data_IF_661970614359
#
_entry.id   IF_661970614359
#
_cell.length_a   1.000
_cell.length_b   1.000
_cell.length_c   1.000
_cell.angle_alpha   90.00
_cell.angle_beta   90.00
_cell.angle_gamma   90.00
#
_symmetry.space_group_name_H-M   'P 1'
#
loop_
_entity.id
_entity.type
_entity.pdbx_description
1 polymer ?
#
# COMPACT_ATOMS: atom_id res chain seq x y z
N UNK A 1 32.43 30.34 13.37
CA UNK A 1 31.15 30.83 12.83
C UNK A 1 30.91 30.73 11.47
N UNK A 2 29.76 30.39 10.85
CA UNK A 2 29.81 30.08 9.72
C UNK A 2 29.55 31.31 8.70
N UNK A 3 29.43 32.26 8.00
CA UNK A 3 29.63 33.06 7.17
C UNK A 3 27.93 33.08 7.24
N UNK A 4 26.82 34.16 7.50
CA UNK A 4 25.67 34.51 7.21
C UNK A 4 25.45 34.30 5.44
N UNK A 5 26.16 34.31 4.30
CA UNK A 5 25.69 33.97 2.72
C UNK A 5 25.39 32.49 3.16
N UNK A 6 26.18 31.47 3.88
CA UNK A 6 26.27 29.93 4.19
C UNK A 6 25.30 29.49 5.00
N UNK A 7 24.72 30.28 5.79
CA UNK A 7 22.96 29.55 6.35
C UNK A 7 22.19 29.02 5.79
N UNK A 8 21.90 29.65 4.23
CA UNK A 8 20.95 28.64 3.49
C UNK A 8 21.51 27.11 3.28
N UNK A 9 22.31 26.77 3.26
CA UNK A 9 23.20 25.71 3.09
C UNK A 9 23.03 25.07 3.65
N UNK A 10 22.72 25.05 5.21
CA UNK A 10 22.59 24.26 6.15
C UNK A 10 21.16 23.92 6.38
N UNK A 11 19.95 24.82 6.10
CA UNK A 11 18.99 24.81 5.87
C UNK A 11 17.64 24.34 4.68
N UNK A 12 18.62 23.67 3.73
CA UNK A 12 17.97 23.27 2.41
C UNK A 12 18.42 22.13 1.68
N UNK A 13 19.00 21.87 2.50
CA UNK A 13 19.73 20.02 1.59
C UNK A 13 19.15 18.73 2.29
N UNK A 14 18.28 18.19 1.30
CA UNK A 14 17.14 16.92 1.27
C UNK A 14 16.20 16.83 2.13
N UNK A 15 14.99 16.64 2.08
CA UNK A 15 13.76 16.10 2.71
C UNK A 15 12.62 16.40 2.07
N UNK A 16 12.57 15.82 1.06
CA UNK A 16 10.86 15.68 0.83
C UNK A 16 10.60 13.98 1.29
N UNK A 17 9.89 13.82 1.96
CA UNK A 17 9.56 12.48 2.21
C UNK A 17 8.23 11.89 1.67
N UNK A 18 7.82 11.24 1.03
CA UNK A 18 6.86 10.65 0.38
C UNK A 18 6.27 9.85 1.43
N UNK A 19 4.99 10.04 1.88
CA UNK A 19 4.17 9.34 2.99
C UNK A 19 2.73 8.99 2.11
N UNK A 20 2.35 7.49 2.51
CA UNK A 20 1.38 6.77 2.01
C UNK A 20 0.36 6.45 3.06
N UNK A 21 -0.84 7.00 2.73
CA UNK A 21 -1.88 5.69 3.61
C UNK A 21 -2.46 4.95 2.28
N UNK A 22 -1.58 3.68 2.02
CA UNK A 22 -2.37 2.49 1.87
C UNK A 22 -3.14 1.55 2.73
N UNK A 23 -4.52 1.21 2.89
CA UNK A 23 -5.25 0.40 3.17
C UNK A 23 -6.02 -0.38 2.34
N UNK A 24 -6.08 -1.65 3.25
CA UNK A 24 -7.43 -2.75 2.67
C UNK A 24 -8.67 -2.14 3.64
N UNK A 25 -9.47 -2.24 2.03
CA UNK A 25 -11.21 -1.71 2.85
C UNK A 25 -11.76 -2.74 2.85
N UNK A 26 -11.70 -3.58 2.05
CA UNK A 26 -12.80 -5.17 1.92
C UNK A 26 -11.92 -5.94 1.44
N UNK A 27 -12.26 -7.37 2.03
CA UNK A 27 -11.62 -8.73 1.31
C UNK A 27 -12.46 -9.58 1.34
N UNK A 28 -13.22 -10.10 0.10
CA UNK A 28 -13.88 -11.31 0.57
C UNK A 28 -13.11 -12.62 -0.43
N UNK A 29 -13.62 -13.87 -0.10
CA UNK A 29 -12.67 -14.65 -0.81
C UNK A 29 -14.34 -15.62 -1.46
N UNK A 30 -14.52 -16.27 -2.47
CA UNK A 30 -15.59 -17.77 -3.20
C UNK A 30 -14.59 -18.72 -3.71
N UNK A 31 -15.15 -19.52 -3.37
CA UNK A 31 -14.52 -20.78 -4.09
C UNK A 31 -15.46 -20.73 -5.14
N UNK A 32 -14.42 -21.01 -6.27
CA UNK A 32 -14.27 -21.14 -8.03
C UNK A 32 -14.96 -22.12 -8.78
N UNK A 33 -13.38 -23.34 -7.86
CA UNK A 33 -13.38 -24.55 -8.61
C UNK A 33 -12.76 -25.53 -6.95
N UNK A 34 -12.03 -26.60 -7.30
CA UNK A 34 -11.62 -26.99 -6.39
C UNK A 34 -10.15 -27.06 -6.02
N UNK A 35 -10.18 -26.11 -4.65
CA UNK A 35 -8.63 -25.56 -4.68
C UNK A 35 -8.39 -24.21 -5.34
N UNK A 36 -9.60 -23.47 -5.92
CA UNK A 36 -9.17 -22.21 -7.03
C UNK A 36 -10.30 -21.31 -6.46
N UNK A 37 -9.84 -20.05 -5.37
CA UNK A 37 -10.05 -18.84 -4.94
C UNK A 37 -10.26 -18.08 -6.11
N UNK A 38 -11.63 -17.09 -5.94
CA UNK A 38 -11.91 -16.09 -6.58
C UNK A 38 -11.88 -14.88 -5.53
N UNK A 39 -10.70 -13.75 -4.82
CA UNK A 39 -10.58 -13.26 -3.88
C UNK A 39 -10.90 -11.84 -4.74
N UNK A 40 -12.27 -10.69 -4.02
CA UNK A 40 -12.11 -9.42 -4.32
C UNK A 40 -11.53 -8.72 -3.30
N UNK A 41 -11.01 -7.73 -3.69
CA UNK A 41 -9.98 -6.87 -2.52
C UNK A 41 -10.12 -4.98 -3.05
N UNK A 42 -10.98 -4.77 -2.45
CA UNK A 42 -10.72 -3.13 -1.89
C UNK A 42 -9.89 -2.72 -1.56
N UNK A 43 -9.24 -1.61 -2.24
CA UNK A 43 -8.01 -0.55 -1.39
C UNK A 43 -8.23 0.66 -1.55
N UNK A 44 -7.81 1.06 -0.44
CA UNK A 44 -7.65 2.41 -0.85
C UNK A 44 -6.34 3.28 -0.45
N UNK A 45 -6.00 4.17 -1.57
CA UNK A 45 -4.29 4.24 -1.54
C UNK A 45 -4.18 6.16 -1.54
N UNK A 46 -3.58 6.93 -0.46
CA UNK A 46 -2.96 8.19 -0.58
C UNK A 46 -1.35 8.08 -0.66
N UNK A 47 -1.18 9.51 -1.20
CA UNK A 47 0.07 9.92 -1.13
C UNK A 47 0.30 11.61 -1.28
N UNK A 48 1.14 11.66 0.59
CA UNK A 48 1.49 12.97 0.88
C UNK A 48 2.82 13.18 0.08
N UNK A 49 3.04 14.41 0.19
CA UNK A 49 4.85 14.92 0.47
C UNK A 49 4.92 15.49 1.31
N UNK A 50 5.84 15.15 2.40
CA UNK A 50 6.16 16.28 3.78
C UNK A 50 7.49 17.07 3.19
N UNK A 51 7.72 18.01 3.98
CA UNK A 51 8.30 18.86 3.96
C UNK A 51 9.29 18.45 5.48
N UNK A 52 10.81 19.03 5.15
CA UNK A 52 12.05 18.91 6.73
C UNK A 52 11.21 19.61 7.95
N UNK A 53 9.75 20.35 7.72
CA UNK A 53 8.92 20.61 8.65
C UNK A 53 8.00 20.17 9.45
N UNK A 54 7.90 18.91 8.70
CA UNK A 54 6.70 18.39 8.70
C UNK A 54 5.46 18.91 8.60
N UNK A 55 5.23 19.98 7.25
CA UNK A 55 4.21 20.22 6.70
C UNK A 55 3.93 19.13 5.48
N UNK A 56 2.84 18.52 5.66
CA UNK A 56 2.02 17.87 4.40
C UNK A 56 1.19 18.33 3.53
N UNK A 57 1.41 17.96 2.08
CA UNK A 57 0.39 18.29 1.26
C UNK A 57 0.20 16.72 -0.20
N UNK A 58 -1.38 16.52 0.00
CA UNK A 58 -1.82 15.56 -0.51
C UNK A 58 -1.18 15.38 -1.88
N UNK A 59 -0.68 14.63 -2.90
CA UNK A 59 0.21 14.31 -4.24
C UNK A 59 -0.56 13.71 -5.27
N UNK A 60 -0.66 13.76 -6.47
CA UNK A 60 -1.35 12.79 -7.08
C UNK A 60 -0.70 11.13 -7.04
N UNK A 61 -1.38 10.46 -6.81
CA UNK A 61 -1.27 9.02 -7.76
C UNK A 61 -0.81 8.56 -8.49
N UNK A 62 0.54 7.93 -8.78
CA UNK A 62 0.93 7.44 -10.06
C UNK A 62 1.90 6.33 -9.78
N UNK A 63 2.12 5.35 -9.06
CA UNK A 63 2.80 4.69 -8.58
C UNK A 63 2.25 2.99 -8.64
N UNK A 64 3.46 1.97 -8.57
CA UNK A 64 3.67 1.09 -8.70
C UNK A 64 3.48 0.37 -7.42
N UNK A 65 2.30 -0.35 -6.82
CA UNK A 65 2.31 -0.93 -5.15
C UNK A 65 1.94 -1.94 -5.61
N UNK A 66 2.56 -3.21 -4.61
CA UNK A 66 2.28 -4.51 -4.52
C UNK A 66 0.84 -4.70 -4.12
N UNK A 67 0.16 -5.55 -5.04
CA UNK A 67 -1.06 -6.29 -4.19
C UNK A 67 -0.73 -7.35 -4.15
N UNK A 68 -1.16 -8.06 -2.83
CA UNK A 68 -1.02 -9.36 -2.32
C UNK A 68 -2.33 -10.18 -1.62
N UNK A 69 -2.20 -11.32 -2.07
CA UNK A 69 -3.15 -12.53 -1.63
C UNK A 69 -2.14 -13.31 -0.80
N UNK A 70 -2.55 -13.39 0.56
CA UNK A 70 -1.74 -14.49 1.51
C UNK A 70 -2.51 -15.86 2.18
N UNK A 71 -1.15 -17.00 2.12
CA UNK A 71 -2.54 -18.30 2.76
C UNK A 71 -2.07 -17.78 4.73
N UNK A 72 -2.83 -18.89 5.14
CA UNK A 72 -2.91 -18.67 6.50
C UNK A 72 -1.27 -19.30 7.48
N UNK A 73 -0.47 -19.29 6.81
CA UNK A 73 1.05 -19.27 6.74
C UNK A 73 1.95 -17.96 6.80
N UNK A 74 0.89 -17.12 5.80
CA UNK A 74 1.76 -15.59 5.49
C UNK A 74 2.43 -15.90 4.42
N UNK A 75 2.23 -17.11 3.47
CA UNK A 75 2.78 -17.13 2.11
C UNK A 75 1.98 -16.34 1.07
N UNK A 76 2.64 -15.77 0.04
CA UNK A 76 2.12 -15.14 -1.12
C UNK A 76 1.52 -16.40 -2.09
N UNK A 77 -0.09 -16.47 -1.84
CA UNK A 77 -0.62 -16.88 -2.96
C UNK A 77 -0.94 -16.10 -4.39
N UNK A 78 -0.58 -14.80 -4.09
CA UNK A 78 -0.59 -13.65 -5.35
C UNK A 78 0.19 -12.58 -5.11
N UNK A 79 1.16 -12.33 -5.82
CA UNK A 79 1.89 -10.63 -5.37
C UNK A 79 2.07 -10.23 -6.34
N UNK A 80 1.78 -9.50 -7.37
CA UNK A 80 2.11 -8.50 -7.93
C UNK A 80 1.83 -6.82 -7.58
N UNK A 81 2.62 -6.43 -8.72
CA UNK A 81 2.48 -4.91 -8.64
C UNK A 81 1.31 -4.44 -9.77
N UNK A 82 0.57 -3.56 -9.09
CA UNK A 82 0.05 -2.61 -9.94
C UNK A 82 -0.18 -1.34 -9.53
N UNK A 83 -0.52 -0.70 -11.11
CA UNK A 83 -0.03 0.88 -11.21
C UNK A 83 -1.40 1.42 -10.28
N UNK A 84 -1.17 2.30 -9.52
CA UNK A 84 -2.59 2.86 -8.34
C UNK A 84 -2.68 4.15 -8.96
N UNK A 85 -3.32 5.00 -9.64
CA UNK A 85 -3.56 6.00 -10.13
C UNK A 85 -5.22 6.62 -9.57
N UNK A 86 -5.67 6.38 -8.64
CA UNK A 86 -6.89 6.60 -8.12
C UNK A 86 -7.03 5.92 -6.41
N UNK A 87 -7.69 6.97 -5.68
CA UNK A 87 -7.97 6.93 -4.62
C UNK A 87 -8.51 5.63 -3.82
N UNK A 88 -9.27 4.87 -4.47
CA UNK A 88 -9.97 3.34 -4.34
C UNK A 88 -9.83 2.55 -5.53
N UNK A 89 -9.61 1.77 -5.22
CA UNK A 89 -9.34 0.87 -6.67
C UNK A 89 -9.70 -0.75 -5.96
N UNK A 90 -10.52 -1.28 -7.37
CA UNK A 90 -11.01 -2.52 -6.62
C UNK A 90 -10.51 -3.27 -7.38
N UNK A 91 -9.81 -4.72 -6.84
CA UNK A 91 -9.02 -6.15 -7.69
C UNK A 91 -10.04 -7.08 -7.32
N UNK A 92 -9.98 -8.10 -8.48
CA UNK A 92 -10.77 -9.40 -8.80
C UNK A 92 -9.53 -10.47 -9.00
N UNK A 93 -9.09 -10.97 -7.90
CA UNK A 93 -7.83 -12.07 -8.60
C UNK A 93 -8.52 -13.61 -7.64
N UNK A 94 -7.89 -14.38 -9.04
CA UNK A 94 -8.02 -15.82 -8.89
C UNK A 94 -6.27 -15.95 -8.38
N UNK A 95 -6.92 -17.09 -7.35
CA UNK A 95 -5.47 -17.92 -6.55
C UNK A 95 -5.79 -19.14 -6.70
N UNK A 96 -4.71 -19.83 -6.38
CA UNK A 96 -4.82 -21.53 -6.03
C UNK A 96 -4.29 -21.63 -4.64
N UNK A 97 -5.29 -21.90 -3.93
CA UNK A 97 -5.21 -22.36 -2.23
C UNK A 97 -6.01 -21.18 -1.36
N UNK A 98 -6.48 -21.61 -0.59
CA UNK A 98 -7.35 -21.17 0.68
C UNK A 98 -6.73 -19.66 0.81
N UNK A 99 -7.09 -18.43 0.90
CA UNK A 99 -6.94 -17.46 1.12
C UNK A 99 -7.18 -16.92 2.31
N UNK A 100 -6.01 -16.19 3.31
CA UNK A 100 -6.23 -15.52 4.87
C UNK A 100 -6.35 -14.77 4.75
N UNK A 101 -5.19 -13.76 3.99
CA UNK A 101 -5.04 -12.62 4.20
C UNK A 101 -4.91 -11.65 2.88
N UNK A 102 -5.84 -10.88 2.64
CA UNK A 102 -5.17 -9.63 1.01
C UNK A 102 -4.78 -8.31 1.75
N UNK A 103 -4.15 -7.16 0.56
CA UNK A 103 -4.24 -6.42 0.72
C UNK A 103 -2.92 -5.48 -0.06
N UNK A 104 -2.98 -4.33 0.36
CA UNK A 104 -2.06 -3.33 -0.46
C UNK A 104 -0.85 -3.23 0.64
N UNK A 105 0.61 -3.47 -0.41
CA UNK A 105 2.12 -3.19 0.02
C UNK A 105 2.14 -4.19 1.30
N UNK A 106 1.90 -5.37 1.06
CA UNK A 106 2.02 -6.56 1.78
C UNK A 106 3.18 -6.44 2.50
N UNK A 107 4.08 -6.09 2.30
CA UNK A 107 5.38 -6.02 2.76
C UNK A 107 5.70 -4.63 3.49
N UNK A 108 5.05 -3.75 3.26
CA UNK A 108 4.96 -2.53 4.18
C UNK A 108 6.55 -1.88 3.66
N UNK A 109 6.83 -1.77 1.81
CA UNK A 109 7.98 -1.46 1.28
C UNK A 109 7.86 0.21 1.22
N UNK A 110 6.58 0.67 1.87
CA UNK A 110 6.12 2.06 1.45
C UNK A 110 6.16 2.86 2.50
N UNK A 111 6.92 4.03 2.99
CA UNK A 111 6.93 4.64 4.34
C UNK A 111 4.78 4.66 4.49
N UNK A 112 4.50 3.93 5.18
CA UNK A 112 3.25 4.20 5.30
C UNK A 112 3.34 4.26 6.71
N UNK A 113 1.75 5.50 6.62
CA UNK A 113 1.54 6.01 8.28
C UNK A 113 0.26 5.02 8.76
N UNK A 114 0.08 4.00 8.70
CA UNK A 114 -0.59 2.99 9.44
C UNK A 114 -0.29 1.48 8.62
N UNK A 115 0.89 1.23 8.91
CA UNK A 115 1.37 -0.10 8.19
C UNK A 115 0.40 -1.48 8.34
N UNK A 116 -0.36 -1.12 9.81
CA UNK A 116 -1.50 -1.95 10.16
C UNK A 116 -2.26 -2.50 9.20
N UNK A 117 -2.67 -1.75 8.81
CA UNK A 117 -4.02 -1.61 7.72
C UNK A 117 -4.03 -1.98 6.50
N UNK A 118 -2.72 -2.07 6.04
CA UNK A 118 -2.31 -2.26 4.47
C UNK A 118 -3.34 -3.74 4.20
N UNK A 119 -3.34 -5.00 5.18
CA UNK A 119 -3.32 -6.17 5.25
C UNK A 119 -4.91 -6.31 5.93
N UNK A 120 -5.78 -7.38 5.48
CA UNK A 120 -6.89 -7.46 6.28
C UNK A 120 -7.45 -9.10 6.01
N UNK A 121 -8.19 -9.81 6.77
CA UNK A 121 -8.33 -11.32 7.10
C UNK A 121 -9.31 -10.85 5.89
N UNK A 122 -9.06 -12.10 4.61
CA UNK A 122 -10.42 -12.33 3.57
C UNK A 122 -11.25 -13.43 4.46
N UNK A 123 -12.41 -12.68 4.15
CA UNK A 123 -13.70 -13.53 4.65
C UNK A 123 -14.69 -13.96 3.69
N UNK A 124 -14.97 -15.30 3.95
CA UNK A 124 -15.75 -16.16 2.96
C UNK A 124 -16.94 -15.52 2.62
N UNK A 125 -17.39 -14.96 1.51
CA UNK A 125 -18.38 -14.44 0.90
C UNK A 125 -19.71 -15.24 1.32
#
# INVERSE_FOLDING_TARGET
MTPPELQYLIDDTFDSIMLYENKADSATYREISKGKYEVKLDVSARKFKADGLGAEKEVPLADWIDIGVLDAKGNPLYLAKHKIEKAKTEFTLTVEGLPAKAGIDPWNKLIDRTPGDNLMAVSKQ
#
